data_IF_821728352244
#
_entry.id   IF_821728352244
#
_cell.length_a   1.000
_cell.length_b   1.000
_cell.length_c   1.000
_cell.angle_alpha   90.00
_cell.angle_beta   90.00
_cell.angle_gamma   90.00
#
_symmetry.space_group_name_H-M   'P 1'
#
loop_
_entity.id
_entity.type
_entity.pdbx_description
1 polymer ?
#
# COMPACT_ATOMS: atom_id res chain seq x y z
N UNK A 1 -46.54 -9.46 -39.50
CA UNK A 1 -47.17 -8.80 -38.44
C UNK A 1 -45.84 -8.38 -37.48
N UNK A 2 -45.56 -7.57 -37.30
CA UNK A 2 -44.17 -6.59 -36.64
C UNK A 2 -44.97 -6.41 -35.03
N UNK A 3 -44.28 -7.40 -33.76
CA UNK A 3 -44.40 -6.92 -32.88
C UNK A 3 -42.80 -6.32 -32.01
N UNK A 4 -42.75 -4.93 -31.62
CA UNK A 4 -40.93 -4.63 -31.60
C UNK A 4 -40.22 -5.21 -29.96
N UNK A 5 -39.05 -4.80 -29.95
CA UNK A 5 -38.84 -4.98 -28.52
C UNK A 5 -38.67 -3.73 -28.13
N UNK A 6 -39.16 -3.87 -26.86
CA UNK A 6 -38.84 -2.87 -25.65
C UNK A 6 -38.02 -2.41 -24.98
N UNK A 7 -36.87 -1.46 -25.52
CA UNK A 7 -35.68 -0.74 -24.87
C UNK A 7 -36.52 -0.37 -23.41
N UNK A 8 -35.47 -0.91 -22.52
CA UNK A 8 -35.26 -0.34 -20.98
C UNK A 8 -34.25 0.49 -20.94
N UNK A 9 -34.31 1.50 -21.41
CA UNK A 9 -33.61 2.58 -21.04
C UNK A 9 -33.71 3.07 -19.12
N UNK A 10 -33.16 2.44 -18.23
CA UNK A 10 -33.14 2.61 -16.98
C UNK A 10 -31.91 4.26 -16.76
N UNK A 11 -32.73 5.29 -16.80
CA UNK A 11 -32.12 6.53 -16.16
C UNK A 11 -31.58 6.45 -14.36
N UNK A 12 -30.38 6.30 -14.72
CA UNK A 12 -29.79 6.24 -12.87
C UNK A 12 -29.12 7.82 -13.16
N UNK A 13 -29.56 8.39 -13.43
CA UNK A 13 -29.27 9.87 -12.57
C UNK A 13 -29.40 10.67 -11.69
N UNK A 14 -29.98 10.60 -10.71
CA UNK A 14 -30.39 11.11 -9.61
C UNK A 14 -29.29 10.80 -8.79
N UNK A 15 -29.30 9.34 -8.17
CA UNK A 15 -28.32 8.77 -7.05
C UNK A 15 -27.20 9.18 -6.98
N UNK A 16 -26.15 9.74 -8.23
CA UNK A 16 -24.61 9.76 -8.21
C UNK A 16 -24.81 10.74 -7.64
N UNK A 17 -25.48 11.67 -7.40
CA UNK A 17 -25.54 13.40 -6.71
C UNK A 17 -25.23 13.24 -5.16
N UNK A 18 -26.32 12.60 -4.78
CA UNK A 18 -26.12 12.22 -3.18
C UNK A 18 -25.11 11.65 -2.84
N UNK A 19 -24.42 10.63 -3.69
CA UNK A 19 -23.50 9.35 -3.16
C UNK A 19 -22.00 10.14 -3.09
N UNK A 20 -22.15 11.20 -4.39
CA UNK A 20 -20.48 12.54 -4.08
C UNK A 20 -20.52 13.00 -3.65
N UNK A 21 -21.52 13.82 -2.74
CA UNK A 21 -21.60 14.62 -2.05
C UNK A 21 -21.32 14.16 -0.33
N UNK A 22 -22.01 13.29 -0.09
CA UNK A 22 -21.04 12.58 1.28
C UNK A 22 -19.94 12.15 1.15
N UNK A 23 -19.15 11.99 -0.20
CA UNK A 23 -18.28 11.50 -0.46
C UNK A 23 -16.74 12.05 -0.50
N UNK A 24 -17.57 13.61 -0.63
CA UNK A 24 -16.42 14.90 -0.72
C UNK A 24 -16.44 15.51 0.60
N UNK A 25 -17.56 15.62 1.44
CA UNK A 25 -17.15 15.98 3.18
C UNK A 25 -16.25 15.12 3.49
N UNK A 26 -16.44 14.01 3.71
CA UNK A 26 -15.95 13.17 4.08
C UNK A 26 -14.60 12.55 3.54
N UNK A 27 -14.46 13.03 1.94
CA UNK A 27 -12.93 13.15 1.84
C UNK A 27 -12.24 14.42 2.38
N UNK A 28 -12.42 15.40 2.66
CA UNK A 28 -12.29 16.31 3.21
C UNK A 28 -11.38 16.30 4.64
N UNK A 29 -12.35 16.12 5.58
CA UNK A 29 -12.39 15.30 7.22
C UNK A 29 -11.00 14.18 7.08
N UNK A 30 -11.29 13.44 6.04
CA UNK A 30 -9.86 12.06 6.44
C UNK A 30 -8.76 13.32 5.74
N UNK A 31 -8.75 14.07 4.93
CA UNK A 31 -7.58 14.67 4.08
C UNK A 31 -6.43 15.71 5.54
N UNK A 32 -7.86 16.45 6.21
CA UNK A 32 -7.49 17.52 6.85
C UNK A 32 -6.56 16.75 8.50
N UNK A 33 -7.43 15.11 8.76
CA UNK A 33 -7.26 14.54 9.91
C UNK A 33 -5.71 13.98 9.27
N UNK A 34 -5.28 13.37 7.73
CA UNK A 34 -4.20 12.75 7.79
C UNK A 34 -2.86 13.59 7.64
N UNK A 35 -3.54 14.43 7.59
CA UNK A 35 -2.41 15.90 7.68
C UNK A 35 -1.94 16.15 8.82
N UNK A 36 -2.84 15.79 9.48
CA UNK A 36 -2.20 16.09 11.34
C UNK A 36 -1.59 14.18 12.07
N UNK A 37 -1.59 13.68 11.12
CA UNK A 37 -1.18 12.32 11.78
C UNK A 37 0.39 11.66 11.08
N UNK A 38 1.02 11.06 11.90
CA UNK A 38 1.89 10.76 11.34
C UNK A 38 2.59 9.12 11.54
N UNK A 39 3.73 8.47 10.96
CA UNK A 39 4.01 6.96 11.23
C UNK A 39 4.63 6.95 12.65
N UNK A 40 4.80 6.01 13.08
CA UNK A 40 5.82 4.73 14.21
C UNK A 40 5.79 3.78 13.80
N UNK A 41 6.58 3.03 13.36
CA UNK A 41 6.90 1.58 13.41
C UNK A 41 7.85 1.35 14.00
N UNK A 42 7.83 0.13 15.08
CA UNK A 42 8.35 -0.45 15.35
C UNK A 42 9.27 -1.77 15.12
N UNK A 43 10.39 -2.56 15.27
CA UNK A 43 10.98 -3.76 14.99
C UNK A 43 10.94 -4.42 16.44
N UNK A 44 10.45 -5.36 16.64
CA UNK A 44 10.43 -5.40 18.31
C UNK A 44 11.00 -7.25 18.13
N UNK A 45 12.46 -7.04 18.68
CA UNK A 45 13.28 -8.62 19.01
C UNK A 45 12.68 -9.34 20.17
N UNK A 46 11.18 -10.56 19.20
CA UNK A 46 10.72 -10.76 20.33
C UNK A 46 11.62 -12.32 20.90
N UNK A 47 11.55 -12.58 22.40
CA UNK A 47 11.80 -13.28 22.97
C UNK A 47 12.37 -15.01 22.50
N UNK A 48 13.00 -15.38 22.52
CA UNK A 48 13.96 -17.01 22.03
C UNK A 48 12.99 -18.17 22.51
N UNK A 49 12.19 -18.74 22.31
CA UNK A 49 11.41 -19.82 22.90
C UNK A 49 10.09 -19.43 23.87
N UNK A 50 9.53 -18.12 24.01
CA UNK A 50 8.60 -17.63 24.78
C UNK A 50 7.36 -17.80 24.08
N UNK A 51 6.16 -18.06 24.55
CA UNK A 51 5.30 -18.86 24.12
C UNK A 51 3.82 -17.83 24.48
N UNK A 52 4.04 -17.11 25.57
CA UNK A 52 3.84 -15.79 25.72
C UNK A 52 3.43 -14.75 24.90
N UNK A 53 2.32 -13.68 24.95
CA UNK A 53 1.63 -12.91 23.58
C UNK A 53 2.92 -11.39 24.09
N UNK A 54 3.19 -11.16 23.33
CA UNK A 54 3.77 -9.74 23.54
C UNK A 54 2.93 -8.96 22.57
N UNK A 55 2.90 -7.88 23.41
CA UNK A 55 1.78 -6.67 22.79
C UNK A 55 2.80 -5.19 22.69
N UNK A 56 2.46 -4.51 21.79
CA UNK A 56 2.83 -3.09 21.18
C UNK A 56 2.25 -2.01 21.69
N UNK A 57 2.04 -0.95 22.24
CA UNK A 57 1.59 0.22 22.48
C UNK A 57 2.13 1.62 22.49
N UNK A 58 1.67 2.89 21.69
CA UNK A 58 2.08 4.12 22.13
C UNK A 58 1.30 4.28 22.94
N UNK A 59 1.87 5.60 23.70
CA UNK A 59 1.27 6.63 24.90
C UNK A 59 1.76 7.79 25.21
N UNK A 60 1.27 8.20 25.67
CA UNK A 60 1.18 9.91 26.66
C UNK A 60 1.56 9.81 27.99
N UNK A 61 2.88 10.39 28.69
CA UNK A 61 3.42 10.59 29.63
C UNK A 61 2.51 11.79 30.07
N UNK A 62 1.99 12.25 31.65
CA UNK A 62 1.89 13.28 32.30
C UNK A 62 2.16 13.13 33.70
N UNK A 63 3.07 14.15 34.01
CA UNK A 63 3.44 14.33 35.36
C UNK A 63 4.07 12.90 35.59
N UNK A 64 5.48 12.81 34.74
CA UNK A 64 5.71 11.52 35.04
C UNK A 64 5.14 10.06 34.82
N UNK A 65 3.41 9.74 35.20
CA UNK A 65 2.46 8.98 34.95
C UNK A 65 2.15 8.05 33.29
N UNK A 66 1.93 7.25 33.01
CA UNK A 66 0.78 6.87 31.80
C UNK A 66 -0.29 7.88 31.85
N UNK A 67 -0.61 8.43 30.65
CA UNK A 67 -1.83 9.07 30.84
C UNK A 67 -3.17 8.11 29.91
N UNK A 68 -2.69 8.47 28.90
CA UNK A 68 -3.62 7.92 27.49
C UNK A 68 -3.09 7.28 26.26
N UNK A 69 -3.31 6.11 25.80
CA UNK A 69 -2.39 5.17 24.99
C UNK A 69 -3.87 5.41 23.19
N UNK A 70 -2.60 5.15 22.20
CA UNK A 70 -2.89 5.42 20.79
C UNK A 70 -3.72 4.02 20.43
N UNK A 71 -4.09 2.58 21.46
CA UNK A 71 -4.16 1.45 21.19
C UNK A 71 -2.84 0.61 21.72
N UNK A 72 -3.55 -0.56 21.97
CA UNK A 72 -2.66 -1.63 22.34
C UNK A 72 -3.04 -2.84 21.60
N UNK A 73 -1.81 -3.55 21.20
CA UNK A 73 -2.15 -4.62 19.79
C UNK A 73 -1.26 -5.68 19.80
N UNK A 74 -1.64 -6.97 19.92
CA UNK A 74 -0.18 -8.80 19.46
C UNK A 74 0.74 -8.23 18.91
N UNK A 75 2.20 -8.06 19.54
CA UNK A 75 3.02 -8.13 18.15
C UNK A 75 2.91 -9.01 17.40
N UNK A 76 2.61 -9.00 15.77
CA UNK A 76 2.53 -10.34 15.10
C UNK A 76 3.91 -11.34 14.99
N UNK A 77 4.40 -12.11 14.41
CA UNK A 77 5.50 -13.52 14.62
C UNK A 77 6.50 -12.66 13.66
N UNK A 78 6.34 -11.52 12.52
CA UNK A 78 6.80 -11.00 12.01
C UNK A 78 8.07 -9.37 13.09
N UNK A 79 7.30 -9.54 14.32
CA UNK A 79 7.83 -8.97 14.98
C UNK A 79 7.87 -7.11 14.63
N UNK A 80 6.98 -6.75 14.16
CA UNK A 80 6.37 -5.38 13.46
C UNK A 80 5.10 -4.53 14.60
N UNK A 81 5.11 -3.49 14.82
CA UNK A 81 4.35 -3.07 15.49
C UNK A 81 4.30 -1.70 14.84
N UNK A 82 3.12 -1.48 14.42
CA UNK A 82 3.29 -0.07 13.64
C UNK A 82 1.59 1.15 14.44
N UNK A 83 1.90 2.27 14.16
CA UNK A 83 1.17 3.32 14.75
C UNK A 83 0.80 4.47 13.58
N UNK A 84 -0.01 5.21 13.50
CA UNK A 84 -0.81 6.20 13.16
C UNK A 84 -0.78 7.30 14.33
N UNK A 85 -0.20 8.49 14.59
CA UNK A 85 -0.29 8.96 15.82
C UNK A 85 -0.21 10.78 15.14
N UNK A 86 -0.82 11.75 15.91
CA UNK A 86 -1.03 13.01 16.21
C UNK A 86 0.28 13.27 15.93
N UNK A 87 0.45 14.49 15.57
CA UNK A 87 2.14 15.05 14.72
C UNK A 87 2.28 15.72 15.89
N UNK A 88 1.60 16.49 16.50
CA UNK A 88 1.22 17.64 18.00
C UNK A 88 2.02 16.50 18.99
N UNK A 89 2.49 15.53 19.37
CA UNK A 89 2.25 14.37 20.31
C UNK A 89 3.70 14.36 20.41
N UNK A 90 4.10 13.97 21.52
CA UNK A 90 5.70 13.63 22.01
C UNK A 90 5.21 12.14 22.60
N UNK A 91 5.65 11.08 22.34
CA UNK A 91 4.72 9.41 22.75
C UNK A 91 6.46 8.72 23.20
N UNK A 92 5.74 7.80 23.97
CA UNK A 92 6.36 6.44 24.67
C UNK A 92 5.52 5.77 23.79
N UNK A 93 7.12 4.75 23.13
CA UNK A 93 6.36 3.69 22.25
C UNK A 93 7.41 2.72 22.71
N UNK A 94 6.53 1.64 23.12
CA UNK A 94 7.19 0.22 24.03
C UNK A 94 6.34 -1.42 23.38
N UNK A 95 6.65 -2.20 23.60
CA UNK A 95 6.20 -3.71 23.87
C UNK A 95 6.42 -4.30 25.44
N UNK A 96 5.60 -5.13 25.48
CA UNK A 96 6.05 -5.74 26.92
C UNK A 96 5.60 -7.31 26.46
N UNK A 97 6.35 -8.43 26.79
CA UNK A 97 5.51 -9.76 27.12
C UNK A 97 4.95 -9.92 27.97
N UNK A 98 3.58 -10.27 28.23
CA UNK A 98 2.47 -10.97 29.28
C UNK A 98 2.30 -12.31 29.33
N UNK A 99 3.56 -12.83 30.31
CA UNK A 99 3.42 -14.01 31.25
C UNK A 99 2.86 -14.76 31.80
N UNK A 100 1.36 -13.83 32.24
CA UNK A 100 0.65 -14.21 33.18
C UNK A 100 -0.85 -14.34 32.71
N UNK A 101 -0.77 -13.28 31.58
CA UNK A 101 -2.04 -13.07 31.00
C UNK A 101 -3.09 -12.51 31.37
N UNK A 102 -2.55 -11.13 32.33
CA UNK A 102 -3.35 -10.08 33.06
C UNK A 102 -3.18 -9.00 32.42
N UNK A 103 -2.66 -9.07 30.87
CA UNK A 103 -2.37 -7.67 29.92
C UNK A 103 -2.15 -6.52 30.52
N UNK A 104 -1.46 -6.64 31.73
CA UNK A 104 -0.43 -5.21 32.41
C UNK A 104 0.91 -5.60 31.96
N UNK A 105 2.18 -4.85 32.84
CA UNK A 105 3.28 -5.34 32.34
C UNK A 105 3.57 -5.75 34.16
N UNK A 106 4.00 -6.57 34.76
CA UNK A 106 4.32 -7.19 35.52
C UNK A 106 6.05 -7.01 35.83
N UNK A 107 6.63 -6.08 36.51
CA UNK A 107 7.84 -6.20 37.09
C UNK A 107 8.53 -7.56 36.92
N UNK A 108 9.92 -7.56 36.30
CA UNK A 108 10.59 -9.27 35.51
C UNK A 108 10.13 -9.51 34.51
N UNK A 109 8.91 -8.99 33.68
CA UNK A 109 8.72 -9.30 31.95
C UNK A 109 9.28 -8.62 31.27
N UNK A 110 9.51 -9.52 30.03
CA UNK A 110 10.62 -8.54 29.38
C UNK A 110 9.56 -7.66 28.83
N UNK A 111 10.34 -6.61 28.31
CA UNK A 111 10.06 -4.75 28.38
C UNK A 111 10.81 -4.22 27.56
N UNK A 112 10.89 -3.50 26.30
CA UNK A 112 11.45 -2.71 25.82
C UNK A 112 10.75 -1.39 25.19
N UNK A 113 10.77 -0.28 26.01
CA UNK A 113 10.43 1.16 26.01
C UNK A 113 11.05 1.66 25.27
N UNK A 114 10.68 3.06 24.08
CA UNK A 114 11.50 4.09 23.77
C UNK A 114 10.80 5.65 24.04
N UNK A 115 11.44 6.36 24.70
CA UNK A 115 10.88 7.64 25.03
C UNK A 115 11.08 8.66 24.05
N UNK A 116 10.47 9.78 24.24
CA UNK A 116 10.61 10.90 22.84
C UNK A 116 9.88 10.52 21.79
N UNK A 117 9.39 10.18 21.35
CA UNK A 117 9.32 9.17 19.91
C UNK A 117 8.10 10.25 19.30
N UNK A 118 8.46 10.85 17.78
CA UNK A 118 7.79 12.22 17.52
C UNK A 118 7.75 11.26 15.96
N UNK A 119 6.71 11.37 15.62
CA UNK A 119 6.04 10.38 14.57
C UNK A 119 6.40 11.16 13.20
N UNK A 120 6.32 10.08 12.41
CA UNK A 120 7.06 10.63 11.09
C UNK A 120 5.49 11.06 9.93
N UNK A 121 5.30 12.17 9.21
CA UNK A 121 4.60 12.87 8.62
C UNK A 121 4.05 11.85 7.70
N UNK A 122 2.28 11.25 7.46
CA UNK A 122 2.05 10.36 6.86
C UNK A 122 1.45 11.18 5.43
N UNK A 123 1.40 13.04 5.56
CA UNK A 123 1.27 13.90 4.30
C UNK A 123 2.17 14.16 3.41
N UNK A 124 3.53 13.57 4.11
CA UNK A 124 4.77 14.53 3.35
C UNK A 124 5.83 13.56 2.65
N UNK A 125 6.00 14.18 1.52
CA UNK A 125 6.06 13.05 0.34
C UNK A 125 8.15 13.12 0.53
N UNK A 126 8.33 13.87 1.71
CA UNK A 126 10.02 13.84 2.04
C UNK A 126 9.76 12.89 2.66
N UNK A 127 9.57 13.10 3.67
CA UNK A 127 8.90 12.34 5.25
C UNK A 127 9.67 11.07 5.17
N UNK A 128 11.22 10.40 5.99
CA UNK A 128 11.55 8.62 5.30
C UNK A 128 10.83 8.47 6.95
N UNK A 129 10.29 6.98 6.14
CA UNK A 129 9.71 5.99 7.61
C UNK A 129 10.30 5.54 8.12
N UNK A 130 10.77 5.69 9.58
CA UNK A 130 11.64 5.41 10.59
C UNK A 130 11.41 3.77 11.36
N UNK A 131 11.72 2.73 10.98
CA UNK A 131 11.42 1.72 11.60
C UNK A 131 12.68 1.64 12.72
N UNK A 132 11.97 1.86 14.16
CA UNK A 132 12.93 1.33 15.85
C UNK A 132 12.69 0.43 16.38
N UNK A 133 14.17 -0.08 16.12
CA UNK A 133 14.82 -1.30 16.84
C UNK A 133 14.45 -1.36 18.18
N UNK A 134 13.50 -2.53 19.03
CA UNK A 134 13.10 -2.33 20.51
C UNK A 134 13.64 -4.15 20.42
N UNK A 135 14.27 -4.16 21.38
CA UNK A 135 14.77 -5.03 21.95
C UNK A 135 13.95 -4.97 23.66
N UNK A 136 13.40 -6.45 24.22
CA UNK A 136 13.22 -6.83 25.24
C UNK A 136 13.85 -6.83 26.56
N UNK A 137 14.06 -6.55 27.37
CA UNK A 137 14.80 -7.44 28.75
C UNK A 137 13.94 -7.00 30.17
N UNK A 138 14.52 -7.86 30.97
CA UNK A 138 13.36 -8.29 32.17
C UNK A 138 13.83 -7.29 33.58
N UNK A 139 14.93 -6.48 33.74
CA UNK A 139 15.31 -5.81 34.45
C UNK A 139 15.11 -4.18 34.26
N UNK A 140 14.55 -3.75 34.54
CA UNK A 140 14.04 -2.07 34.51
C UNK A 140 13.98 -1.43 35.96
N UNK A 141 14.27 -1.90 36.91
CA UNK A 141 14.46 -1.09 38.36
C UNK A 141 13.53 -0.73 39.19
N UNK A 142 12.79 -1.98 39.35
CA UNK A 142 11.42 -1.73 39.45
C UNK A 142 11.06 -2.65 40.78
N UNK A 143 10.30 -2.51 41.97
CA UNK A 143 10.22 -3.40 42.63
C UNK A 143 9.20 -4.35 42.49
N UNK A 144 9.61 -5.58 43.49
CA UNK A 144 9.03 -6.88 43.12
C UNK A 144 7.51 -6.51 43.15
N UNK A 145 6.73 -7.50 42.45
CA UNK A 145 5.59 -7.02 42.58
C UNK A 145 4.67 -6.04 41.71
N UNK A 146 5.57 -4.78 41.31
CA UNK A 146 5.10 -3.57 40.77
C UNK A 146 4.18 -4.21 39.46
N UNK A 147 2.84 -3.70 39.03
CA UNK A 147 2.41 -3.65 38.04
C UNK A 147 1.77 -2.70 37.53
N UNK A 148 1.93 -2.16 35.97
CA UNK A 148 2.20 -1.18 35.30
C UNK A 148 1.02 -1.40 34.60
N UNK A 149 -0.21 -0.67 34.81
CA UNK A 149 -1.85 -0.91 33.88
C UNK A 149 -1.59 -0.25 32.40
N UNK A 150 -1.84 -1.07 31.58
CA UNK A 150 -1.58 -0.06 30.00
C UNK A 150 -2.78 0.88 30.09
N UNK A 151 -2.67 2.09 29.85
CA UNK A 151 -3.55 3.36 29.57
C UNK A 151 -5.05 3.51 28.81
N UNK A 152 -5.62 4.47 28.92
CA UNK A 152 -7.02 4.09 28.82
C UNK A 152 -6.93 4.39 26.80
N UNK A 153 -7.53 4.13 25.88
CA UNK A 153 -7.45 4.52 24.67
C UNK A 153 -8.03 5.71 24.28
N UNK A 154 -7.15 6.01 23.63
CA UNK A 154 -8.06 8.00 23.22
C UNK A 154 -7.84 7.80 21.66
N UNK A 155 -8.72 7.72 21.26
CA UNK A 155 -8.85 7.63 19.42
C UNK A 155 -8.22 8.89 18.52
N UNK A 156 -8.16 9.99 19.64
CA UNK A 156 -7.84 11.21 19.10
C UNK A 156 -6.16 11.03 18.64
N UNK A 157 -5.52 10.43 19.84
CA UNK A 157 -4.05 10.43 19.52
C UNK A 157 -4.27 9.70 18.02
N UNK A 158 -4.46 8.72 17.75
CA UNK A 158 -4.32 8.08 16.51
C UNK A 158 -4.70 6.50 16.91
N UNK A 159 -4.50 5.18 16.28
CA UNK A 159 -4.55 4.32 16.42
C UNK A 159 -3.19 3.24 15.75
N UNK A 160 -3.58 1.58 15.81
CA UNK A 160 -2.69 1.24 15.49
C UNK A 160 -2.65 0.75 13.73
N UNK A 161 -1.58 0.43 13.22
CA UNK A 161 -1.74 0.76 11.54
C UNK A 161 -1.39 -0.82 11.21
N UNK A 162 -1.66 -1.70 11.26
CA UNK A 162 -1.72 -3.18 10.98
C UNK A 162 -1.03 -3.50 9.20
N UNK A 163 0.16 -4.21 9.33
CA UNK A 163 1.11 -4.75 8.42
C UNK A 163 0.82 -6.13 8.06
N UNK A 164 0.89 -6.66 6.98
CA UNK A 164 1.36 -7.96 6.44
C UNK A 164 2.32 -8.28 5.86
N UNK A 165 3.12 -8.96 6.07
CA UNK A 165 4.80 -9.11 5.62
C UNK A 165 4.62 -10.74 5.28
N UNK A 166 4.07 -11.19 4.37
CA UNK A 166 4.08 -12.05 3.87
C UNK A 166 2.69 -13.09 4.18
N UNK A 167 1.41 -12.47 4.69
CA UNK A 167 -0.01 -13.07 5.36
C UNK A 167 -0.07 -14.21 3.88
N UNK A 168 -0.73 -15.05 4.27
CA UNK A 168 -1.44 -16.59 3.75
C UNK A 168 -2.73 -15.89 3.98
N UNK A 169 -3.44 -15.97 2.52
CA UNK A 169 -4.64 -15.54 2.68
C UNK A 169 -5.21 -15.67 1.09
N UNK A 170 -6.90 -15.61 1.56
CA UNK A 170 -7.45 -16.27 0.11
C UNK A 170 -7.75 -14.58 -0.18
N UNK A 171 -8.34 -14.58 -1.52
CA UNK A 171 -8.33 -13.66 -2.56
C UNK A 171 -9.91 -13.46 -2.24
N UNK A 172 -11.02 -14.76 -1.90
CA UNK A 172 -12.15 -14.18 -1.47
C UNK A 172 -12.51 -13.85 0.01
N UNK A 173 -11.49 -13.00 1.12
CA UNK A 173 -11.71 -12.37 1.86
C UNK A 173 -12.55 -11.17 1.61
N UNK A 174 -13.47 -10.58 2.44
CA UNK A 174 -14.01 -9.65 2.09
C UNK A 174 -13.36 -8.36 2.09
N UNK A 175 -12.26 -8.11 2.36
CA UNK A 175 -11.45 -6.85 2.60
C UNK A 175 -10.69 -6.56 1.09
N UNK A 176 -10.63 -7.55 0.47
CA UNK A 176 -9.93 -8.10 -0.35
C UNK A 176 -10.82 -7.53 -1.88
N UNK A 177 -12.45 -7.62 -1.60
CA UNK A 177 -13.51 -7.91 -2.86
C UNK A 177 -13.33 -5.99 -3.46
N UNK A 178 -13.63 -6.40 -4.72
CA UNK A 178 -13.57 -5.15 -5.79
C UNK A 178 -13.99 -3.78 -5.77
N UNK A 179 -15.57 -3.98 -4.69
CA UNK A 179 -16.00 -2.89 -4.05
C UNK A 179 -15.65 -2.11 -2.81
N UNK A 180 -14.60 -2.82 -1.97
CA UNK A 180 -14.00 -2.00 -1.20
C UNK A 180 -12.56 -0.93 -1.12
N UNK A 181 -12.20 -0.91 -3.05
CA UNK A 181 -11.24 -0.81 -3.22
C UNK A 181 -11.17 1.25 -3.31
N UNK A 182 -12.83 1.27 -3.38
CA UNK A 182 -13.45 2.45 -3.25
C UNK A 182 -12.86 2.92 -1.90
N UNK A 183 -12.84 2.51 -0.94
CA UNK A 183 -12.61 2.69 0.36
C UNK A 183 -11.42 3.04 0.66
N UNK A 184 -9.99 2.63 0.19
CA UNK A 184 -8.75 2.83 0.12
C UNK A 184 -8.55 4.23 -0.85
N UNK A 185 -9.43 4.27 -1.82
CA UNK A 185 -9.11 5.61 -2.49
C UNK A 185 -9.99 6.93 -1.59
N UNK A 186 -10.83 7.01 -1.36
CA UNK A 186 -12.04 8.06 -1.04
C UNK A 186 -11.27 8.07 0.80
N UNK A 187 -11.06 7.21 1.70
CA UNK A 187 -11.07 7.20 3.02
C UNK A 187 -9.25 6.70 3.35
N UNK A 188 -8.81 6.76 2.54
CA UNK A 188 -7.06 6.91 2.90
C UNK A 188 -6.74 6.90 4.34
N UNK A 189 -7.12 7.35 5.27
CA UNK A 189 -7.12 7.35 6.87
C UNK A 189 -7.76 5.81 7.31
N UNK A 190 -8.59 5.69 7.73
CA UNK A 190 -9.45 4.96 7.88
C UNK A 190 -9.51 3.60 7.68
N UNK A 191 -8.83 3.24 6.24
CA UNK A 191 -8.11 2.22 5.71
C UNK A 191 -7.02 1.48 6.40
N UNK A 192 -6.14 2.56 7.07
CA UNK A 192 -5.12 2.43 8.30
C UNK A 192 -5.42 1.57 9.30
N UNK A 193 -6.86 1.96 9.70
CA UNK A 193 -7.24 1.45 10.90
C UNK A 193 -8.12 0.28 10.99
N UNK A 194 -8.73 0.44 9.84
CA UNK A 194 -9.86 -0.99 9.01
C UNK A 194 -9.43 -2.35 8.99
N UNK A 195 -8.06 -2.07 8.15
CA UNK A 195 -7.49 -2.77 7.14
C UNK A 195 -6.34 -3.24 7.99
N UNK A 196 -4.89 -4.05 6.92
CA UNK A 196 -4.41 -4.79 6.93
C UNK A 196 -3.08 -4.48 5.55
N UNK A 197 -2.37 -3.26 5.54
CA UNK A 197 -1.68 -2.79 4.51
C UNK A 197 -0.19 -3.87 4.17
N UNK A 198 0.21 -3.95 3.27
CA UNK A 198 1.15 -4.39 2.89
C UNK A 198 1.16 -5.92 2.00
N UNK A 199 2.43 -6.62 2.21
CA UNK A 199 2.32 -7.85 1.11
C UNK A 199 1.59 -9.45 1.60
N UNK A 200 0.89 -9.65 0.51
CA UNK A 200 0.59 -11.04 0.96
C UNK A 200 0.46 -12.18 -0.28
N UNK A 201 0.46 -13.21 0.24
CA UNK A 201 0.86 -14.72 -0.46
C UNK A 201 -0.51 -15.48 -0.32
N UNK A 202 -0.68 -15.83 -1.57
CA UNK A 202 -1.58 -16.61 -2.34
C UNK A 202 -1.48 -17.96 -1.79
N UNK A 203 -0.58 -18.81 -1.21
CA UNK A 203 -0.33 -19.70 -0.55
C UNK A 203 1.30 -19.47 -0.02
N UNK A 204 1.27 -20.63 1.20
CA UNK A 204 3.09 -20.63 1.46
C UNK A 204 3.81 -20.32 0.40
N UNK A 205 5.22 -19.67 1.23
CA UNK A 205 6.67 -19.11 0.38
C UNK A 205 6.81 -20.60 0.03
N UNK A 206 7.12 -20.49 -1.77
CA UNK A 206 7.97 -21.77 -2.17
C UNK A 206 9.50 -21.71 -2.66
N UNK A 207 10.28 -21.41 -2.00
CA UNK A 207 11.60 -21.06 -2.15
C UNK A 207 12.36 -21.57 -3.92
N UNK A 208 11.56 -22.81 -4.21
CA UNK A 208 11.74 -23.13 -5.54
C UNK A 208 10.91 -22.62 -6.77
N UNK A 209 10.09 -21.33 -6.12
CA UNK A 209 9.69 -20.23 -7.17
C UNK A 209 9.84 -18.75 -6.83
N UNK A 210 9.46 -17.91 -8.12
CA UNK A 210 10.20 -16.73 -8.06
C UNK A 210 9.30 -15.70 -7.52
N UNK A 211 8.94 -14.83 -6.52
CA UNK A 211 7.96 -14.57 -6.32
C UNK A 211 7.40 -13.30 -7.71
N UNK A 212 6.17 -13.05 -7.92
CA UNK A 212 5.90 -12.23 -8.53
C UNK A 212 4.76 -11.19 -7.95
N UNK A 213 4.85 -10.15 -7.38
CA UNK A 213 4.18 -9.11 -6.94
C UNK A 213 3.22 -8.30 -7.42
N UNK A 214 2.45 -8.47 -7.35
CA UNK A 214 0.69 -7.63 -8.20
C UNK A 214 0.42 -6.65 -7.81
N UNK A 215 0.91 -5.63 -8.06
CA UNK A 215 0.22 -4.01 -7.52
C UNK A 215 -0.81 -3.07 -8.76
N UNK A 216 -2.32 -3.49 -8.07
CA UNK A 216 -3.34 -2.86 -8.22
C UNK A 216 -3.22 -1.03 -8.39
N UNK A 217 -4.04 -0.61 -9.61
CA UNK A 217 -4.03 0.59 -9.72
C UNK A 217 -5.18 1.36 -8.62
N UNK A 218 -5.45 3.04 -9.10
CA UNK A 218 -6.54 3.83 -7.82
C UNK A 218 -7.61 3.35 -7.86
N UNK A 219 -8.30 3.18 -6.73
CA UNK A 219 -9.76 2.53 -6.07
C UNK A 219 -10.01 1.11 -6.87
N UNK A 220 -8.35 0.32 -6.78
CA UNK A 220 -8.65 -1.15 -7.45
C UNK A 220 -8.26 -1.98 -6.16
N UNK A 221 -8.25 -3.17 -6.09
CA UNK A 221 -8.15 -4.25 -5.16
C UNK A 221 -7.25 -5.34 -5.33
N UNK A 222 -7.16 -6.23 -4.36
CA UNK A 222 -6.20 -7.54 -5.15
C UNK A 222 -6.84 -8.15 -5.89
N UNK A 223 -8.82 -8.35 -6.19
CA UNK A 223 -9.34 -9.08 -7.41
C UNK A 223 -9.15 -8.86 -8.17
N UNK A 224 -8.40 -7.48 -8.83
CA UNK A 224 -8.48 -6.87 -9.54
C UNK A 224 -7.04 -7.90 -11.18
N UNK A 225 -6.47 -8.57 -10.06
CA UNK A 225 -5.16 -9.87 -10.28
C UNK A 225 -6.24 -11.06 -10.53
N UNK A 226 -7.36 -11.22 -10.46
CA UNK A 226 -7.85 -12.80 -10.26
C UNK A 226 -7.72 -13.75 -11.07
N UNK A 227 -7.64 -13.37 -12.52
CA UNK A 227 -7.92 -14.06 -13.97
C UNK A 227 -6.39 -13.78 -14.06
N UNK A 228 -5.09 -12.82 -13.59
CA UNK A 228 -3.76 -13.16 -14.13
C UNK A 228 -3.13 -14.28 -12.84
N UNK A 229 -3.85 -14.10 -11.38
CA UNK A 229 -3.05 -15.55 -10.72
C UNK A 229 -4.02 -16.42 -10.95
N UNK A 230 -4.93 -16.88 -11.62
CA UNK A 230 -5.29 -18.31 -12.14
C UNK A 230 -4.69 -18.75 -13.53
N UNK A 231 -3.89 -17.89 -14.09
CA UNK A 231 -3.25 -18.02 -15.65
C UNK A 231 -1.79 -17.71 -15.56
N UNK A 232 -0.94 -17.55 -14.27
CA UNK A 232 0.53 -17.27 -14.41
C UNK A 232 1.14 -18.91 -14.16
N UNK A 233 2.14 -18.89 -15.10
CA UNK A 233 3.39 -20.28 -14.80
C UNK A 233 3.36 -20.40 -13.57
N UNK A 234 2.39 -21.11 -12.80
CA UNK A 234 2.67 -21.67 -11.35
C UNK A 234 3.78 -22.35 -10.74
N UNK A 235 4.83 -23.21 -11.88
CA UNK A 235 5.26 -23.76 -11.67
C UNK A 235 6.64 -23.02 -11.94
N UNK A 236 7.10 -22.03 -12.23
CA UNK A 236 8.02 -21.20 -12.00
C UNK A 236 7.93 -19.93 -11.21
N UNK A 237 6.23 -19.76 -10.81
CA UNK A 237 6.02 -18.04 -10.27
C UNK A 237 5.34 -18.79 -9.09
N UNK A 238 5.30 -17.56 -8.19
CA UNK A 238 4.77 -17.40 -6.87
C UNK A 238 3.95 -16.35 -6.62
N UNK A 239 2.40 -16.05 -7.25
CA UNK A 239 1.56 -15.00 -6.97
C UNK A 239 1.67 -14.36 -5.44
N UNK A 240 2.23 -12.96 -5.30
CA UNK A 240 1.82 -12.24 -4.49
C UNK A 240 0.95 -11.01 -4.99
N UNK A 241 0.59 -10.73 -3.92
CA UNK A 241 -0.45 -8.86 -4.20
C UNK A 241 -0.07 -8.00 -2.78
N UNK A 242 0.23 -6.56 -3.44
CA UNK A 242 0.39 -5.33 -2.70
C UNK A 242 -1.17 -4.78 -2.02
N UNK A 243 -1.54 -5.00 -0.72
CA UNK A 243 -2.63 -4.21 -0.69
C UNK A 243 -2.55 -2.73 0.53
N UNK A 244 -3.15 -1.62 -0.18
CA UNK A 244 -2.96 -0.37 0.03
C UNK A 244 -3.93 0.45 -0.13
N UNK A 245 -3.97 1.54 0.76
CA UNK A 245 -4.70 2.48 0.58
C UNK A 245 -4.38 3.37 -0.70
N UNK A 246 -4.88 3.16 -2.05
CA UNK A 246 -4.30 3.96 -3.47
C UNK A 246 -4.92 5.36 -3.14
N UNK A 247 -5.76 5.89 -1.90
CA UNK A 247 -5.66 7.35 -2.04
C UNK A 247 -4.36 8.40 -1.43
N UNK A 248 -3.69 7.38 -0.51
CA UNK A 248 -2.50 7.93 0.05
C UNK A 248 -1.15 8.66 -1.24
N UNK A 249 -0.63 9.43 -0.66
CA UNK A 249 0.55 9.49 -1.14
C UNK A 249 1.44 8.73 -1.90
N UNK A 250 2.04 8.83 -3.24
CA UNK A 250 2.60 7.39 -3.83
C UNK A 250 4.14 7.28 -3.66
N UNK A 251 4.77 8.22 -2.89
CA UNK A 251 6.02 8.39 -2.38
C UNK A 251 5.49 7.42 -0.82
N UNK A 252 4.67 7.30 -0.19
CA UNK A 252 4.63 6.52 1.01
C UNK A 252 3.89 5.08 1.36
N UNK A 253 3.29 4.79 -0.27
CA UNK A 253 2.71 3.53 -0.66
C UNK A 253 3.94 2.83 -1.22
N UNK A 254 4.79 3.74 -2.19
CA UNK A 254 5.79 2.78 -2.43
C UNK A 254 7.22 2.62 -1.83
N UNK A 255 7.07 3.81 -0.62
CA UNK A 255 8.25 3.21 0.86
C UNK A 255 7.90 1.89 1.30
N UNK A 256 6.55 1.82 1.72
CA UNK A 256 5.54 0.40 2.29
C UNK A 256 5.97 -0.83 1.43
N UNK A 257 6.16 -0.60 0.12
CA UNK A 257 6.41 -1.69 -0.60
C UNK A 257 8.00 -2.00 -0.51
N UNK A 258 8.43 -0.66 -0.47
CA UNK A 258 9.71 -0.95 -1.02
C UNK A 258 10.62 -1.83 0.67
N UNK A 259 10.35 -1.35 1.78
CA UNK A 259 10.27 -1.72 3.05
C UNK A 259 9.98 -3.26 2.94
N UNK A 260 8.53 -3.66 2.48
CA UNK A 260 7.77 -4.92 2.79
C UNK A 260 8.84 -6.16 1.71
N UNK A 261 9.29 -5.54 0.58
CA UNK A 261 9.86 -6.43 -0.72
C UNK A 261 11.50 -6.96 0.59
N UNK A 262 11.97 -5.62 0.69
CA UNK A 262 13.22 -6.22 1.44
C UNK A 262 13.20 -6.54 2.92
N UNK A 263 12.27 -6.42 3.51
CA UNK A 263 11.64 -7.25 5.09
C UNK A 263 11.22 -8.77 4.66
N UNK A 264 10.91 -9.39 3.24
CA UNK A 264 10.51 -10.85 2.60
C UNK A 264 11.76 -11.39 2.69
N UNK A 265 12.29 -10.25 1.48
CA UNK A 265 13.83 -10.78 1.50
C UNK A 265 14.73 -11.40 2.51
N UNK A 266 14.79 -10.51 3.25
CA UNK A 266 15.56 -11.21 4.68
C UNK A 266 15.24 -11.86 5.26
N UNK A 267 13.76 -12.52 5.40
CA UNK A 267 13.25 -13.26 6.02
C UNK A 267 13.20 -15.05 5.17
N UNK A 268 12.84 -14.64 3.75
CA UNK A 268 12.86 -15.47 2.54
C UNK A 268 13.92 -16.15 2.10
N UNK A 269 15.04 -15.37 1.95
CA UNK A 269 16.44 -15.49 1.12
C UNK A 269 16.02 -15.38 -0.46
N UNK A 270 14.95 -15.12 -1.15
CA UNK A 270 14.71 -15.17 -2.08
C UNK A 270 15.91 -14.47 -2.91
N UNK A 271 16.29 -15.00 -4.01
CA UNK A 271 17.33 -14.12 -4.79
C UNK A 271 17.03 -13.04 -6.10
N UNK A 272 15.63 -13.47 -5.90
CA UNK A 272 15.02 -12.45 -7.39
C UNK A 272 13.16 -12.54 -7.13
N UNK A 273 12.62 -11.02 -7.28
CA UNK A 273 11.59 -11.11 -7.14
C UNK A 273 11.28 -9.86 -8.74
N UNK A 274 9.82 -10.81 -9.00
CA UNK A 274 9.40 -9.53 -10.19
C UNK A 274 8.07 -8.99 -9.97
N UNK A 275 7.83 -7.69 -10.32
CA UNK A 275 6.87 -6.89 -10.60
C UNK A 275 6.19 -6.78 -11.70
N UNK A 276 4.77 -7.10 -11.58
CA UNK A 276 3.68 -6.85 -12.50
C UNK A 276 2.61 -6.03 -11.99
N UNK A 277 2.32 -4.46 -12.60
CA UNK A 277 1.74 -3.46 -12.00
C UNK A 277 0.73 -3.04 -12.89
N UNK A 278 -0.58 -2.25 -12.63
CA UNK A 278 -1.65 -2.05 -13.16
C UNK A 278 -1.71 -0.69 -13.08
N UNK A 279 -2.33 0.03 -14.03
CA UNK A 279 -2.48 1.93 -13.94
C UNK A 279 -1.62 2.54 -12.87
N UNK A 280 -2.00 3.05 -11.90
CA UNK A 280 -1.58 4.31 -10.78
C UNK A 280 -0.02 2.90 -10.19
N UNK A 281 -0.55 1.92 -9.87
CA UNK A 281 0.14 0.91 -9.54
C UNK A 281 1.68 0.72 -9.90
N UNK A 282 1.89 1.15 -11.61
CA UNK A 282 2.69 1.09 -11.99
C UNK A 282 4.13 2.15 -11.64
N UNK A 283 3.00 3.26 -11.55
CA UNK A 283 3.87 4.35 -10.59
C UNK A 283 4.21 3.94 -8.65
N UNK A 284 3.74 3.39 -8.16
CA UNK A 284 4.18 2.90 -6.84
C UNK A 284 5.03 2.09 -7.04
N UNK A 285 4.90 1.26 -8.28
CA UNK A 285 5.89 0.06 -8.04
C UNK A 285 7.25 0.25 -8.95
N UNK A 286 7.47 1.43 -9.69
CA UNK A 286 8.68 2.11 -10.24
C UNK A 286 9.21 2.77 -9.00
N UNK A 287 8.92 3.32 -8.21
CA UNK A 287 9.05 3.96 -7.13
C UNK A 287 9.42 3.18 -6.04
N UNK A 288 8.65 2.03 -5.96
CA UNK A 288 9.11 0.91 -4.99
C UNK A 288 10.43 0.47 -4.68
N UNK A 289 10.42 -0.10 -6.41
CA UNK A 289 11.67 -1.29 -7.32
C UNK A 289 13.04 0.40 -7.11
N UNK A 290 13.00 1.09 -7.12
CA UNK A 290 14.31 2.11 -7.25
C UNK A 290 14.43 2.35 -5.68
N UNK A 291 13.91 2.21 -5.23
CA UNK A 291 13.68 2.91 -3.20
C UNK A 291 14.51 1.26 -2.59
N UNK A 292 13.37 0.08 -2.89
CA UNK A 292 14.37 -1.70 -2.66
C UNK A 292 15.70 -1.44 -2.99
N UNK A 293 16.09 -1.64 -4.67
CA UNK A 293 16.98 -2.03 -4.93
C UNK A 293 18.02 -1.25 -4.39
N UNK A 294 18.67 0.25 -4.56
CA UNK A 294 18.89 1.15 -3.70
C UNK A 294 19.12 0.80 -2.25
N UNK A 295 18.16 0.79 -1.83
CA UNK A 295 18.73 0.26 -0.03
C UNK A 295 19.09 -1.16 0.41
N UNK A 296 18.77 -1.82 -0.56
CA UNK A 296 19.17 -3.27 -0.51
C UNK A 296 20.73 -3.19 -0.66
N UNK A 297 21.50 -2.39 -1.67
CA UNK A 297 22.22 -2.09 -2.74
C UNK A 297 22.87 -3.44 -3.55
N UNK A 298 21.87 -4.11 -3.84
CA UNK A 298 21.60 -5.56 -5.04
C UNK A 298 20.77 -5.46 -5.57
N UNK A 299 20.45 -5.34 -6.65
CA UNK A 299 19.09 -6.07 -7.93
C UNK A 299 18.68 -7.34 -7.19
N UNK A 300 17.26 -6.91 -6.65
CA UNK A 300 16.68 -8.29 -6.79
C UNK A 300 15.46 -8.25 -7.60
N UNK A 301 15.28 -6.73 -8.28
CA UNK A 301 14.25 -7.14 -9.20
C UNK A 301 14.22 -7.10 -10.76
N UNK A 302 14.83 -7.79 -11.07
CA UNK A 302 15.39 -7.63 -12.42
C UNK A 302 14.63 -7.45 -13.38
N UNK A 303 12.92 -7.58 -12.97
CA UNK A 303 11.98 -7.37 -14.04
C UNK A 303 10.73 -6.88 -13.72
N UNK A 304 10.44 -5.46 -14.20
CA UNK A 304 9.27 -4.86 -13.77
C UNK A 304 8.60 -4.78 -15.49
N UNK A 305 7.08 -5.19 -15.19
CA UNK A 305 5.92 -5.16 -16.25
C UNK A 305 4.69 -3.97 -15.95
N UNK A 306 4.34 -3.04 -16.08
CA UNK A 306 3.22 -2.19 -16.34
C UNK A 306 2.46 -2.20 -17.51
N UNK A 307 1.15 -2.36 -16.74
CA UNK A 307 -0.03 -2.55 -17.82
C UNK A 307 -1.18 -0.63 -17.45
N UNK A 308 -1.11 -0.59 -18.35
CA UNK A 308 -1.50 0.42 -18.35
C UNK A 308 -1.60 2.01 -17.51
N UNK A 309 -0.02 1.93 -17.38
CA UNK A 309 -0.08 3.27 -16.22
C UNK A 309 -0.17 4.58 -16.82
N UNK A 310 -0.27 5.52 -16.06
CA UNK A 310 -0.49 6.73 -16.27
C UNK A 310 0.58 7.74 -16.61
N UNK A 311 1.61 7.20 -16.74
CA UNK A 311 3.04 7.64 -16.61
C UNK A 311 2.84 9.58 -16.92
N UNK A 312 2.17 9.77 -17.93
CA UNK A 312 2.15 11.05 -18.24
C UNK A 312 1.56 12.09 -16.76
N UNK A 313 0.63 11.05 -15.97
CA UNK A 313 -0.61 11.60 -15.58
C UNK A 313 -1.87 11.68 -15.59
N UNK A 314 -2.57 12.20 -14.95
CA UNK A 314 -4.09 12.33 -15.55
C UNK A 314 -5.06 13.03 -15.48
N UNK A 315 -5.30 13.34 -16.57
CA UNK A 315 -6.20 15.19 -16.08
C UNK A 315 -7.34 15.34 -15.54
N UNK A 316 -7.85 14.43 -14.89
CA UNK A 316 -9.17 14.35 -13.80
C UNK A 316 -8.72 14.43 -12.63
N UNK A 317 -7.09 13.99 -12.19
CA UNK A 317 -6.50 14.09 -11.24
C UNK A 317 -6.33 15.75 -11.28
N UNK A 318 -5.69 16.25 -12.49
CA UNK A 318 -5.19 17.65 -12.45
C UNK A 318 -6.73 18.64 -12.22
N UNK A 319 -7.79 17.80 -12.95
CA UNK A 319 -9.14 19.07 -12.47
C UNK A 319 -9.38 18.85 -10.76
N UNK A 320 -9.41 17.62 -10.49
CA UNK A 320 -9.48 17.61 -9.02
C UNK A 320 -8.64 18.40 -7.89
N UNK A 321 -7.41 18.54 -8.68
CA UNK A 321 -6.41 19.67 -6.98
C UNK A 321 -7.06 21.25 -7.82
N UNK A 322 -7.00 21.39 -8.48
CA UNK A 322 -7.36 22.81 -9.22
C UNK A 322 -8.57 23.10 -8.71
N UNK A 323 -9.61 22.01 -8.08
CA UNK A 323 -11.15 22.37 -7.77
C UNK A 323 -11.17 22.69 -6.14
N UNK A 324 -10.88 20.60 -5.72
CA UNK A 324 -10.91 20.82 -3.96
C UNK A 324 -10.58 21.23 -3.54
N UNK A 325 -10.52 21.92 -2.50
CA UNK A 325 -9.53 22.45 -1.12
C UNK A 325 -8.79 21.69 -0.67
N UNK A 326 -9.31 20.07 -0.33
CA UNK A 326 -8.71 18.86 0.35
C UNK A 326 -8.56 17.87 -1.39
N UNK A 327 -7.86 17.81 -2.32
CA UNK A 327 -7.94 16.63 -2.81
C UNK A 327 -7.32 15.50 -2.30
N UNK A 328 -8.47 14.32 -3.47
CA UNK A 328 -7.25 12.71 -2.71
C UNK A 328 -5.85 13.15 -2.79
N UNK A 329 -4.74 12.29 -1.76
CA UNK A 329 -3.71 13.08 -1.72
C UNK A 329 -2.69 12.38 -3.04
N UNK A 330 -2.97 11.52 -3.65
CA UNK A 330 -2.98 10.54 -4.76
C UNK A 330 -3.30 11.01 -5.86
N UNK A 331 -4.08 11.76 -6.05
CA UNK A 331 -4.01 12.86 -6.92
C UNK A 331 -2.90 14.09 -7.25
N UNK A 332 -2.39 14.57 -6.10
CA UNK A 332 -1.68 15.17 -6.45
C UNK A 332 0.23 14.80 -6.84
N UNK A 333 0.16 13.43 -7.04
CA UNK A 333 1.11 12.59 -7.23
C UNK A 333 0.80 12.13 -8.93
N UNK A 334 0.08 12.14 -9.09
CA UNK A 334 -0.83 11.68 -10.20
C UNK A 334 -1.34 12.95 -11.40
N UNK A 335 -1.32 14.39 -10.63
CA UNK A 335 -0.80 15.26 -11.53
C UNK A 335 -0.12 15.44 -12.99
N UNK A 336 -0.49 15.73 -14.12
CA UNK A 336 0.64 16.00 -14.88
C UNK A 336 1.96 17.01 -14.31
N UNK A 337 3.26 16.54 -14.64
CA UNK A 337 4.18 17.56 -14.21
C UNK A 337 4.22 17.70 -12.84
N UNK A 338 3.91 16.53 -11.85
CA UNK A 338 3.98 16.49 -10.47
C UNK A 338 5.45 16.58 -9.90
N UNK A 339 5.68 17.02 -8.72
CA UNK A 339 7.07 16.45 -8.20
C UNK A 339 7.65 15.00 -8.22
N UNK A 340 5.96 14.37 -8.03
CA UNK A 340 6.61 13.10 -7.79
C UNK A 340 6.53 12.30 -9.50
N UNK A 341 6.36 12.51 -10.49
CA UNK A 341 6.14 11.85 -11.62
C UNK A 341 7.52 12.49 -12.55
N UNK A 342 8.01 14.17 -12.06
CA UNK A 342 9.20 14.61 -12.23
C UNK A 342 10.26 13.81 -11.77
N UNK A 343 10.11 13.49 -10.74
CA UNK A 343 11.41 12.14 -10.00
C UNK A 343 11.55 11.27 -10.55
N UNK A 344 10.07 10.30 -11.03
CA UNK A 344 10.46 9.24 -12.12
C UNK A 344 11.03 9.64 -12.97
N UNK A 345 11.19 10.58 -13.65
CA UNK A 345 11.54 10.73 -14.53
C UNK A 345 13.13 10.86 -14.56
N UNK A 346 13.46 11.94 -13.95
CA UNK A 346 14.55 12.06 -13.14
C UNK A 346 16.14 10.64 -12.79
N UNK A 347 14.70 9.83 -12.18
CA UNK A 347 15.56 8.69 -11.94
C UNK A 347 15.89 7.21 -12.33
N UNK A 348 16.41 7.26 -13.16
CA UNK A 348 16.34 5.88 -13.75
C UNK A 348 16.62 4.88 -13.45
N UNK A 349 16.18 3.29 -13.85
CA UNK A 349 15.59 1.89 -13.47
C UNK A 349 17.08 1.99 -12.52
N UNK A 350 17.41 0.75 -11.08
CA UNK A 350 18.43 0.37 -11.05
C UNK A 350 18.92 -0.58 -12.26
N UNK A 351 20.34 -0.58 -12.10
CA UNK A 351 21.24 -1.34 -13.10
C UNK A 351 20.83 -2.86 -12.65
N UNK A 352 20.39 -3.67 -14.03
CA UNK A 352 19.71 -4.76 -13.79
C UNK A 352 18.61 -5.00 -13.87
N UNK A 353 17.62 -4.23 -13.52
CA UNK A 353 16.37 -3.98 -13.68
C UNK A 353 15.80 -3.57 -15.24
N UNK A 354 14.60 -4.25 -15.84
CA UNK A 354 13.84 -4.38 -17.12
C UNK A 354 12.54 -3.62 -17.04
N UNK A 355 11.96 -3.11 -18.16
CA UNK A 355 10.85 -2.59 -17.77
C UNK A 355 10.37 -2.91 -19.40
N UNK A 356 9.18 -3.16 -19.24
CA UNK A 356 8.34 -3.84 -20.35
C UNK A 356 6.65 -2.98 -20.22
N UNK A 357 6.71 -1.91 -21.41
CA UNK A 357 5.25 -1.57 -21.15
C UNK A 357 4.13 -2.12 -21.71
N UNK A 358 3.17 -2.83 -20.95
CA UNK A 358 1.53 -2.80 -22.18
C UNK A 358 1.04 -1.44 -21.86
N UNK A 359 0.17 -1.25 -22.69
CA UNK A 359 -0.90 -0.02 -22.77
C UNK A 359 -2.06 -0.30 -23.67
N UNK A 360 -3.40 0.01 -23.22
CA UNK A 360 -4.39 -0.02 -24.10
C UNK A 360 -4.92 0.88 -24.52
N UNK A 361 -6.05 0.17 -25.29
CA UNK A 361 -7.13 1.48 -26.36
C UNK A 361 -7.82 0.90 -26.62
N UNK A 362 -9.50 1.72 -26.81
CA UNK A 362 -10.30 1.56 -27.71
C UNK A 362 -11.26 2.64 -28.56
N UNK A 363 -11.70 2.35 -29.36
CA UNK A 363 -12.08 3.18 -30.67
C UNK A 363 -13.35 3.85 -29.96
N UNK A 364 -13.67 3.97 -28.40
CA UNK A 364 -15.34 4.73 -27.99
C UNK A 364 -14.48 5.87 -27.92
N UNK A 365 -15.54 6.67 -28.82
CA UNK A 365 -15.30 8.68 -28.19
C UNK A 365 -16.50 8.43 -27.24
N UNK A 366 -15.66 8.81 -26.12
CA UNK A 366 -16.32 9.48 -24.82
C UNK A 366 -16.21 11.10 -25.16
N UNK A 367 -17.49 11.47 -24.38
CA UNK A 367 -18.06 12.80 -24.70
C UNK A 367 -16.82 13.72 -24.03
N UNK A 368 -15.86 13.10 -23.31
CA UNK A 368 -15.37 13.79 -21.84
C UNK A 368 -13.69 13.48 -22.36
N UNK A 369 -13.24 12.98 -23.15
CA UNK A 369 -12.30 12.56 -23.65
C UNK A 369 -12.28 11.75 -24.80
N UNK A 370 -11.77 12.90 -26.16
CA UNK A 370 -11.18 12.68 -27.83
C UNK A 370 -10.56 12.07 -27.97
N UNK A 371 -9.31 12.29 -27.47
CA UNK A 371 -8.08 11.28 -27.54
C UNK A 371 -8.37 10.22 -27.34
N UNK A 372 -7.24 9.34 -27.80
CA UNK A 372 -7.13 7.84 -28.03
C UNK A 372 -6.84 7.47 -26.63
N UNK A 373 -7.53 6.70 -25.93
CA UNK A 373 -7.69 5.98 -24.35
C UNK A 373 -8.30 4.45 -24.74
N UNK A 374 -7.96 3.94 -23.05
CA UNK A 374 -7.92 2.82 -23.26
C UNK A 374 -9.81 2.95 -21.86
N UNK A 375 -10.38 4.30 -22.28
CA UNK A 375 -11.52 4.38 -21.29
C UNK A 375 -11.27 5.28 -19.84
N UNK A 376 -10.11 5.49 -19.48
CA UNK A 376 -9.54 5.83 -18.61
C UNK A 376 -8.39 6.69 -18.46
N UNK A 377 -7.39 6.44 -18.91
CA UNK A 377 -5.80 6.94 -19.27
C UNK A 377 -5.92 6.94 -20.94
N UNK A 378 -5.41 8.35 -21.38
CA UNK A 378 -5.23 8.46 -22.62
C UNK A 378 -3.75 7.67 -23.27
N UNK A 379 -3.66 7.28 -24.20
CA UNK A 379 -2.36 6.73 -24.99
C UNK A 379 -1.77 7.42 -24.62
N UNK A 380 -1.76 8.63 -24.43
CA UNK A 380 -0.79 10.22 -24.47
C UNK A 380 0.53 9.27 -23.44
N UNK A 381 -0.63 9.46 -22.13
CA UNK A 381 -0.04 9.62 -21.06
C UNK A 381 0.36 7.59 -20.37
N UNK A 382 0.11 6.82 -20.95
CA UNK A 382 0.38 5.40 -20.93
C UNK A 382 1.87 5.66 -21.72
N UNK A 383 2.52 6.14 -22.60
CA UNK A 383 3.13 5.91 -23.68
C UNK A 383 3.92 7.38 -23.34
N UNK A 384 4.31 7.88 -22.44
CA UNK A 384 4.82 9.17 -22.12
C UNK A 384 6.37 8.96 -22.68
N UNK A 385 6.50 9.86 -23.30
CA UNK A 385 8.49 9.33 -24.15
C UNK A 385 9.42 9.59 -23.10
N UNK A 386 9.03 10.16 -21.72
CA UNK A 386 10.39 10.02 -20.56
C UNK A 386 10.27 8.57 -20.41
N UNK A 387 9.22 7.79 -20.24
CA UNK A 387 9.36 6.41 -19.65
C UNK A 387 9.71 5.96 -21.43
N UNK A 388 8.87 5.76 -21.98
CA UNK A 388 8.89 5.06 -23.48
C UNK A 388 9.95 4.37 -24.03
N UNK A 389 11.00 5.50 -24.09
CA UNK A 389 12.59 5.45 -24.61
C UNK A 389 13.27 4.42 -23.85
N UNK A 390 13.09 4.32 -22.43
CA UNK A 390 13.42 3.59 -21.77
C UNK A 390 12.91 2.12 -21.46
N UNK A 391 11.61 2.08 -22.10
CA UNK A 391 11.57 0.41 -21.97
C UNK A 391 12.01 -0.25 -22.42
N UNK A 392 12.22 -1.51 -22.06
CA UNK A 392 13.17 -2.60 -23.17
C UNK A 392 12.09 -3.29 -24.11
N UNK A 393 10.66 -3.40 -23.72
CA UNK A 393 9.98 -3.44 -24.60
C UNK A 393 8.43 -2.90 -24.61
N UNK A 394 7.37 -2.00 -25.91
CA UNK A 394 6.30 -1.51 -25.71
C UNK A 394 4.78 -2.31 -26.90
N UNK A 395 4.19 -2.65 -25.94
CA UNK A 395 3.02 -3.70 -26.35
C UNK A 395 1.82 -2.52 -26.48
N UNK A 396 1.00 -3.03 -27.20
CA UNK A 396 -0.53 -2.29 -27.67
C UNK A 396 -1.38 -3.30 -27.58
N UNK A 397 -2.45 -3.25 -26.92
CA UNK A 397 -3.72 -4.16 -26.87
C UNK A 397 -4.75 -3.60 -26.83
N UNK A 398 -5.86 -3.71 -27.58
CA UNK A 398 -7.30 -2.62 -27.99
C UNK A 398 -8.37 -3.34 -26.83
N UNK A 399 -7.83 -2.97 -25.49
CA UNK A 399 -8.58 -3.57 -24.50
C UNK A 399 -8.94 -2.17 -23.47
N UNK A 400 -9.85 -2.28 -22.90
CA UNK A 400 -10.02 -1.36 -21.94
C UNK A 400 -9.32 -1.30 -20.79
N UNK A 401 -9.56 -0.09 -19.76
CA UNK A 401 -8.45 -0.06 -18.98
C UNK A 401 -8.12 -1.37 -17.96
N UNK A 402 -9.39 -1.64 -17.27
CA UNK A 402 -9.19 -2.64 -16.48
C UNK A 402 -9.06 -4.10 -17.14
N UNK A 403 -10.23 -4.53 -18.16
CA UNK A 403 -10.60 -5.35 -19.08
C UNK A 403 -9.21 -6.04 -19.38
N UNK A 404 -8.11 -5.04 -19.75
CA UNK A 404 -6.98 -5.80 -20.36
C UNK A 404 -6.45 -6.79 -19.42
N UNK A 405 -6.49 -6.52 -17.84
CA UNK A 405 -6.10 -8.40 -17.21
C UNK A 405 -6.45 -9.03 -17.16
N UNK A 406 -7.74 -9.02 -17.62
CA UNK A 406 -8.91 -10.27 -17.99
C UNK A 406 -8.75 -11.26 -19.11
N UNK A 407 -7.46 -10.74 -19.68
CA UNK A 407 -7.77 -10.98 -21.28
C UNK A 407 -6.32 -12.40 -21.48
N UNK A 408 -6.67 -13.14 -22.31
CA UNK A 408 -5.83 -14.43 -22.51
C UNK A 408 -4.72 -14.17 -22.83
N UNK A 409 -4.55 -13.08 -24.46
CA UNK A 409 -3.57 -13.13 -24.38
C UNK A 409 -2.02 -11.73 -23.88
N UNK A 410 -3.07 -11.03 -23.01
CA UNK A 410 -2.04 -9.90 -22.17
C UNK A 410 -1.26 -10.99 -21.00
N UNK A 411 -2.14 -11.89 -20.64
CA UNK A 411 -1.58 -12.67 -19.77
C UNK A 411 -0.75 -14.16 -20.59
N UNK A 412 -0.48 -14.05 -21.47
CA UNK A 412 -0.08 -15.01 -22.33
C UNK A 412 1.78 -14.15 -22.30
N UNK A 413 1.32 -12.77 -23.26
CA UNK A 413 2.31 -12.03 -23.10
C UNK A 413 3.56 -11.81 -21.96
N UNK A 414 3.16 -11.60 -20.73
CA UNK A 414 3.28 -11.34 -19.64
C UNK A 414 3.89 -12.53 -18.96
N UNK A 415 3.26 -13.95 -19.08
CA UNK A 415 4.04 -14.94 -18.87
C UNK A 415 5.33 -15.23 -19.95
N UNK A 416 5.36 -14.56 -21.10
CA UNK A 416 6.68 -14.92 -21.64
C UNK A 416 7.45 -13.89 -21.33
N UNK A 417 7.43 -12.79 -21.22
CA UNK A 417 8.19 -11.41 -20.61
C UNK A 417 8.90 -12.02 -19.06
N UNK A 418 8.24 -12.46 -18.12
CA UNK A 418 8.34 -13.19 -16.93
C UNK A 418 9.74 -14.61 -17.39
N UNK A 419 9.33 -15.01 -18.65
CA UNK A 419 10.38 -15.94 -19.02
C UNK A 419 11.42 -16.07 -19.49
N UNK A 420 11.89 -14.42 -19.73
CA UNK A 420 12.80 -14.40 -20.65
C UNK A 420 14.05 -13.86 -20.34
#
# INVERSE_FOLDING_TARGET
MNIPRSIGHCLLLPAVAMAASCSIVGLRQQVETLEQRGGVTLRVKLPAGNKAPTYALAWRKENGKPKDSAGFHKVRPDGIASFNLRLDGVYQVGAFTDENGNRAYDAGEPLGVLSDVKPVPLSDPAARPQIHGLTLTRDHGLAAGTVIRVPGENKELGGVTHLALGDVVSLDEKRFAAGEGGGGLWRPLDFLGSNTLGIYFTEPYDPGRIPVVLVYGIGGSPQDWRYFIGHLDHKRYQPWFYHYPSGMRLDRAAGVLASGLRELRRRHGFPRCHVVAHSMGGLVARAAIDRAVTEEGVDFIPKFISISTPWGGHKAAESGVRHLKKPVPSWLDVNPDSAFLLGLYATPLPKGTTHDLIYGSIERRRLWMREENDGVVTVESETDPRIARSARSIKHFHREHVEILNQPETVAYVNGLLAR
#
